data_IF_446269153374
#
_entry.id   IF_446269153374
#
_cell.length_a   1.000
_cell.length_b   1.000
_cell.length_c   1.000
_cell.angle_alpha   90.00
_cell.angle_beta   90.00
_cell.angle_gamma   90.00
#
_symmetry.space_group_name_H-M   'P 1'
#
loop_
_entity.id
_entity.type
_entity.pdbx_description
1 polymer ?
#
# COMPACT_ATOMS: atom_id res chain seq x y z
N UNK A 1 14.06 11.87 6.97
CA UNK A 1 12.90 12.02 7.86
C UNK A 1 12.19 11.14 8.76
N UNK A 2 11.87 10.03 7.38
CA UNK A 2 11.21 8.87 7.91
C UNK A 2 12.10 8.13 9.04
N UNK A 3 13.03 7.74 9.45
CA UNK A 3 13.38 7.56 10.42
C UNK A 3 13.80 8.35 11.66
N UNK A 4 13.36 9.57 11.85
CA UNK A 4 13.55 10.72 12.76
C UNK A 4 11.77 10.26 13.24
N UNK A 5 11.35 10.65 12.37
CA UNK A 5 9.23 9.70 13.06
C UNK A 5 9.53 9.12 13.36
N UNK A 6 9.95 7.97 13.02
CA UNK A 6 9.68 6.51 13.71
C UNK A 6 9.92 6.55 14.92
N UNK A 7 12.15 7.35 15.36
CA UNK A 7 11.95 7.65 16.30
C UNK A 7 11.14 8.53 17.75
N UNK A 8 10.84 9.49 16.51
CA UNK A 8 9.55 10.18 17.47
C UNK A 8 8.03 9.98 18.36
N UNK A 9 7.89 8.82 17.38
CA UNK A 9 6.53 8.32 17.73
C UNK A 9 6.41 6.69 18.51
N UNK A 10 7.90 6.50 18.41
CA UNK A 10 7.95 4.75 19.07
C UNK A 10 9.10 4.35 19.80
N UNK A 11 9.37 5.73 20.42
CA UNK A 11 10.54 6.04 21.35
C UNK A 11 10.20 5.05 23.06
N UNK A 12 10.70 4.82 23.59
CA UNK A 12 12.26 4.10 23.55
C UNK A 12 12.30 3.00 22.28
N UNK A 13 13.19 2.81 21.52
CA UNK A 13 13.62 2.61 20.05
C UNK A 13 14.89 1.84 19.63
N UNK A 14 15.28 0.66 19.73
CA UNK A 14 16.32 0.00 19.00
C UNK A 14 16.66 0.18 17.60
N UNK A 15 17.87 0.56 17.03
CA UNK A 15 18.45 0.38 15.67
C UNK A 15 17.59 -0.65 15.31
N UNK A 16 17.36 -1.84 15.31
CA UNK A 16 17.56 -3.26 14.90
C UNK A 16 15.45 -3.16 14.69
N UNK A 17 14.67 -2.49 15.59
CA UNK A 17 13.18 -1.94 15.38
C UNK A 17 12.94 -0.94 13.91
N UNK A 18 14.11 0.27 13.91
CA UNK A 18 13.83 0.80 13.34
C UNK A 18 13.94 0.22 11.64
N UNK A 19 15.07 -0.43 11.53
CA UNK A 19 15.69 -1.06 10.02
C UNK A 19 14.26 -2.14 9.98
N UNK A 20 13.53 -2.87 11.06
CA UNK A 20 12.19 -3.54 10.77
C UNK A 20 11.11 -2.81 10.42
N UNK A 21 10.84 -1.54 10.45
CA UNK A 21 9.83 -0.68 10.07
C UNK A 21 9.94 -0.33 8.97
N UNK A 22 11.29 -0.05 8.71
CA UNK A 22 11.81 0.71 7.44
C UNK A 22 11.60 -0.62 6.12
N UNK A 23 12.05 -1.50 6.73
CA UNK A 23 12.42 -2.62 5.76
C UNK A 23 14.17 -2.29 4.99
N UNK A 24 14.65 -1.80 5.29
CA UNK A 24 16.01 -0.94 4.98
C UNK A 24 16.95 -0.37 6.42
N UNK A 25 18.18 -0.88 5.99
CA UNK A 25 19.17 -0.31 6.89
C UNK A 25 19.39 1.18 7.07
N UNK A 26 19.55 1.57 8.29
CA UNK A 26 18.91 2.83 9.09
C UNK A 26 20.21 3.78 9.55
N UNK A 27 21.64 2.55 9.50
CA UNK A 27 23.04 3.55 10.06
C UNK A 27 23.36 5.07 9.48
N UNK A 28 23.27 5.07 8.03
CA UNK A 28 23.64 6.42 7.86
C UNK A 28 22.54 7.53 8.51
N UNK A 29 21.06 7.15 8.20
CA UNK A 29 20.24 7.81 9.16
C UNK A 29 19.74 8.15 10.38
N UNK A 30 21.08 7.10 11.22
CA UNK A 30 20.86 7.23 12.75
C UNK A 30 21.67 7.93 13.06
N UNK A 31 22.56 8.11 12.30
CA UNK A 31 23.79 8.93 12.72
C UNK A 31 23.87 10.37 12.23
N UNK A 32 23.32 10.40 11.00
CA UNK A 32 22.91 11.78 10.65
C UNK A 32 22.21 12.64 11.85
N UNK A 33 21.05 11.83 12.47
CA UNK A 33 20.19 12.33 13.02
C UNK A 33 21.18 12.66 14.56
N UNK A 34 21.73 12.17 15.11
CA UNK A 34 22.80 12.44 16.03
C UNK A 34 23.85 13.21 15.99
N UNK A 35 24.22 12.92 14.92
CA UNK A 35 25.30 14.63 14.58
C UNK A 35 24.19 15.95 14.59
N UNK A 36 23.14 15.87 14.15
CA UNK A 36 22.18 16.68 14.16
C UNK A 36 22.22 17.48 15.42
N UNK A 37 22.22 16.77 16.49
CA UNK A 37 21.35 16.39 18.10
C UNK A 37 19.78 16.30 18.09
N UNK A 38 19.11 15.67 16.79
CA UNK A 38 17.61 15.94 16.91
C UNK A 38 17.39 14.01 17.69
N UNK A 39 18.50 13.48 17.82
CA UNK A 39 18.33 12.11 18.92
C UNK A 39 19.19 11.91 20.01
N UNK A 40 19.06 11.22 20.62
CA UNK A 40 20.13 10.65 21.78
C UNK A 40 19.80 9.31 21.55
N UNK A 41 21.21 8.82 22.69
CA UNK A 41 20.75 7.81 23.02
C UNK A 41 20.23 7.58 24.47
N UNK A 42 19.40 7.15 24.94
CA UNK A 42 19.18 7.05 26.07
C UNK A 42 19.09 5.73 26.83
N UNK A 43 19.53 5.02 26.70
CA UNK A 43 20.35 3.77 27.51
C UNK A 43 20.40 2.47 26.29
N UNK A 44 20.54 0.89 27.16
CA UNK A 44 20.25 0.03 26.54
C UNK A 44 19.33 -0.54 27.06
N UNK A 45 19.06 -1.42 25.74
CA UNK A 45 17.95 -2.52 26.01
C UNK A 45 19.23 -3.79 27.11
N UNK A 46 18.54 -3.57 27.85
CA UNK A 46 19.17 -5.03 28.69
C UNK A 46 18.69 -6.51 28.72
N UNK A 47 17.35 -6.14 28.04
CA UNK A 47 16.59 -7.22 27.69
C UNK A 47 16.85 -8.23 26.46
N UNK A 48 17.38 -7.52 25.89
CA UNK A 48 18.01 -8.10 24.63
C UNK A 48 19.46 -8.82 24.74
N UNK A 49 19.50 -9.98 23.68
CA UNK A 49 20.77 -9.92 23.23
C UNK A 49 21.62 -8.79 22.56
N UNK A 50 22.93 -8.48 23.12
CA UNK A 50 23.96 -7.69 22.55
C UNK A 50 23.72 -6.51 23.14
N UNK A 51 22.73 -5.93 24.25
CA UNK A 51 22.07 -5.10 24.38
C UNK A 51 22.34 -3.75 23.42
N UNK A 52 21.46 -3.68 22.78
CA UNK A 52 21.74 -2.54 21.80
C UNK A 52 21.34 -1.57 22.38
N UNK A 53 21.28 -0.35 21.40
CA UNK A 53 21.72 1.11 22.50
C UNK A 53 19.94 1.46 21.93
N UNK A 54 19.49 2.62 22.51
CA UNK A 54 17.93 2.62 22.58
C UNK A 54 18.27 4.22 22.28
N UNK A 55 17.04 4.64 20.94
CA UNK A 55 17.40 6.06 21.06
C UNK A 55 15.76 6.37 21.46
N UNK A 56 15.88 8.17 21.33
CA UNK A 56 15.20 9.36 22.31
C UNK A 56 14.95 10.00 21.48
N UNK A 57 14.09 11.32 20.85
CA UNK A 57 14.28 12.38 20.64
C UNK A 57 15.01 13.52 21.97
N UNK A 58 15.78 14.28 21.11
CA UNK A 58 16.41 15.14 21.96
C UNK A 58 15.90 16.62 22.46
N UNK A 59 15.91 17.38 23.12
CA UNK A 59 15.53 18.83 23.70
C UNK A 59 15.83 19.69 22.40
N UNK A 60 16.53 19.62 21.43
CA UNK A 60 17.32 20.27 20.17
C UNK A 60 16.20 19.70 19.20
N UNK A 61 15.32 18.37 19.25
CA UNK A 61 14.26 18.32 18.77
C UNK A 61 12.86 19.03 18.89
N UNK A 62 12.27 19.30 20.47
CA UNK A 62 11.60 19.97 21.00
C UNK A 62 11.91 21.58 20.50
N UNK A 63 13.00 21.82 20.14
CA UNK A 63 13.01 23.40 19.40
C UNK A 63 12.67 23.78 18.34
N UNK A 64 13.38 22.61 17.60
CA UNK A 64 13.26 22.90 16.17
C UNK A 64 11.55 22.43 16.16
N UNK A 65 11.06 21.77 16.31
CA UNK A 65 9.61 21.82 15.94
C UNK A 65 8.84 22.21 16.82
N UNK A 66 9.29 23.56 17.83
CA UNK A 66 8.78 24.50 18.53
C UNK A 66 7.73 23.67 19.61
N UNK A 67 7.70 22.61 20.30
CA UNK A 67 6.97 21.79 21.14
C UNK A 67 7.61 20.95 22.23
N UNK A 68 7.16 21.61 23.47
CA UNK A 68 7.57 21.08 24.95
C UNK A 68 7.75 19.67 25.25
N UNK A 69 6.98 18.92 24.54
CA UNK A 69 7.65 17.34 25.20
C UNK A 69 6.53 16.76 23.75
N UNK A 70 7.29 15.06 23.80
CA UNK A 70 6.74 14.31 22.86
C UNK A 70 5.21 13.96 22.50
N UNK A 71 4.94 14.05 23.90
CA UNK A 71 3.12 14.16 24.13
C UNK A 71 1.92 15.17 22.85
N UNK A 72 2.81 16.46 22.65
CA UNK A 72 2.32 17.54 22.09
C UNK A 72 2.27 17.07 20.41
N UNK A 73 2.91 15.94 20.32
CA UNK A 73 2.93 15.40 18.71
C UNK A 73 1.71 15.15 18.11
N UNK A 74 1.37 15.43 16.93
CA UNK A 74 0.09 14.99 16.44
C UNK A 74 -0.22 12.99 16.53
N UNK A 75 -1.55 12.95 16.69
CA UNK A 75 -1.91 11.23 16.91
C UNK A 75 -2.06 10.82 16.07
N UNK A 76 -1.22 9.67 15.64
CA UNK A 76 -1.22 8.68 14.70
C UNK A 76 -2.85 8.53 14.23
N UNK A 77 -3.47 8.23 14.84
CA UNK A 77 -5.19 7.96 14.62
C UNK A 77 -5.80 8.93 14.35
N UNK A 78 -5.32 10.03 13.53
CA UNK A 78 -6.13 11.06 12.49
C UNK A 78 -5.88 10.58 10.93
N UNK A 79 -4.37 9.62 10.65
CA UNK A 79 -3.63 9.81 9.55
C UNK A 79 -4.60 8.53 8.96
N UNK A 80 -4.73 7.19 9.93
CA UNK A 80 -5.40 6.28 9.39
C UNK A 80 -7.27 6.08 9.33
N UNK A 81 -7.48 7.14 10.13
CA UNK A 81 -8.87 7.30 9.80
C UNK A 81 -9.85 8.45 9.34
N UNK A 82 -9.23 8.65 8.24
CA UNK A 82 -9.81 9.28 6.92
C UNK A 82 -10.36 8.61 5.75
N UNK A 83 -10.32 7.20 5.79
CA UNK A 83 -11.01 6.48 4.96
C UNK A 83 -11.28 5.60 5.08
N UNK A 84 -12.56 6.04 6.09
CA UNK A 84 -14.01 4.87 6.97
C UNK A 84 -15.05 5.59 5.65
N UNK A 85 -15.18 5.53 4.59
CA UNK A 85 -16.21 6.22 4.23
C UNK A 85 -17.66 4.55 4.35
N UNK A 86 -18.11 5.39 5.14
CA UNK A 86 -19.61 4.64 5.96
C UNK A 86 -20.44 3.87 4.57
N UNK A 87 -20.31 3.46 4.29
CA UNK A 87 -21.53 2.72 3.29
C UNK A 87 -22.68 3.61 2.97
N UNK A 88 -23.38 4.29 1.98
CA UNK A 88 -24.49 4.81 1.94
C UNK A 88 -25.24 3.35 1.75
N UNK A 89 -26.46 3.25 2.85
CA UNK A 89 -27.10 2.47 2.72
C UNK A 89 -28.63 2.65 2.13
N UNK A 90 -28.43 2.07 0.77
CA UNK A 90 -29.85 2.45 -0.48
C UNK A 90 -31.08 1.70 0.32
N UNK A 91 -31.71 2.61 0.44
CA UNK A 91 -33.49 1.83 0.82
C UNK A 91 -33.91 1.56 -0.20
N UNK A 92 -34.51 0.47 -0.40
CA UNK A 92 -35.42 0.44 -1.12
C UNK A 92 -36.43 1.25 -2.10
N UNK A 93 -36.48 2.26 -1.07
CA UNK A 93 -37.68 3.97 -1.58
C UNK A 93 -36.89 5.04 -2.35
N UNK A 94 -35.80 4.42 -2.72
CA UNK A 94 -34.45 5.60 -3.21
C UNK A 94 -34.97 5.26 -4.93
N UNK A 95 -34.96 4.12 -5.23
CA UNK A 95 -35.35 3.42 -6.26
C UNK A 95 -36.62 3.85 -6.93
N UNK A 96 -37.21 4.20 -6.46
CA UNK A 96 -39.13 4.74 -6.93
C UNK A 96 -38.82 6.05 -7.69
N UNK A 97 -37.94 6.15 -8.67
CA UNK A 97 -38.07 7.37 -9.47
C UNK A 97 -39.51 6.26 -10.42
N UNK A 98 -40.72 7.26 -10.91
CA UNK A 98 -41.63 6.71 -11.70
C UNK A 98 -40.62 6.57 -12.99
N UNK A 99 -40.83 4.97 -13.62
CA UNK A 99 -40.95 4.62 -15.28
C UNK A 99 -41.41 5.42 -15.96
N UNK A 100 -41.39 6.28 -16.49
CA UNK A 100 -42.40 6.87 -17.29
C UNK A 100 -41.63 8.01 -18.26
N UNK A 101 -40.43 7.66 -18.28
CA UNK A 101 -39.82 8.30 -19.80
C UNK A 101 -39.20 6.95 -20.73
N UNK A 102 -40.28 7.84 -21.79
CA UNK A 102 -39.77 6.66 -23.13
C UNK A 102 -38.40 5.79 -23.42
N UNK A 103 -38.06 4.94 -23.46
CA UNK A 103 -36.50 4.61 -23.06
C UNK A 103 -36.44 4.38 -25.15
N UNK A 104 -35.65 5.29 -25.73
CA UNK A 104 -34.85 5.48 -27.11
C UNK A 104 -33.92 4.19 -26.24
N UNK A 105 -34.36 3.37 -27.25
CA UNK A 105 -33.34 1.93 -27.36
C UNK A 105 -32.00 2.11 -27.92
N UNK A 106 -31.28 2.35 -26.88
CA UNK A 106 -29.65 2.79 -27.17
C UNK A 106 -28.71 1.79 -27.27
N UNK A 107 -28.91 1.18 -27.88
CA UNK A 107 -28.18 -0.50 -28.18
C UNK A 107 -26.67 -0.57 -27.16
N UNK A 108 -26.68 -1.08 -26.32
CA UNK A 108 -25.20 -1.06 -24.91
C UNK A 108 -24.37 -2.16 -26.08
N UNK A 109 -23.85 -1.45 -26.43
CA UNK A 109 -22.45 -2.53 -26.63
C UNK A 109 -21.63 -3.57 -25.95
N UNK A 110 -21.65 -4.60 -25.97
CA UNK A 110 -20.92 -5.23 -25.22
C UNK A 110 -19.33 -4.89 -25.07
N UNK A 111 -18.67 -5.46 -23.47
CA UNK A 111 -17.49 -4.81 -23.68
C UNK A 111 -16.78 -5.81 -24.21
N UNK A 112 -15.90 -5.44 -25.30
CA UNK A 112 -14.95 -5.83 -26.60
C UNK A 112 -13.51 -6.68 -25.69
N UNK A 113 -13.89 -8.21 -25.89
CA UNK A 113 -12.20 -8.38 -25.04
C UNK A 113 -11.27 -8.45 -25.78
N UNK A 114 -10.22 -7.36 -25.02
CA UNK A 114 -8.64 -7.55 -25.89
C UNK A 114 -7.81 -8.50 -25.93
N UNK A 115 -7.15 -8.71 -26.79
CA UNK A 115 -6.58 -10.13 -26.70
C UNK A 115 -4.84 -9.63 -27.97
N UNK A 116 -4.24 -9.99 -27.69
CA UNK A 116 -2.80 -10.09 -28.06
C UNK A 116 -2.26 -11.38 -29.41
N UNK A 117 -2.25 -10.99 -30.56
CA UNK A 117 -1.57 -12.03 -31.20
C UNK A 117 -0.13 -12.00 -31.27
N UNK A 118 -0.10 -13.53 -32.14
CA UNK A 118 1.28 -13.91 -32.20
C UNK A 118 2.61 -12.97 -32.60
N UNK A 119 2.04 -11.88 -33.19
CA UNK A 119 3.30 -10.87 -33.77
C UNK A 119 3.37 -9.52 -32.92
N UNK A 120 2.49 -9.32 -31.64
CA UNK A 120 2.60 -8.64 -30.60
C UNK A 120 1.26 -7.37 -30.69
N UNK A 121 0.74 -7.54 -31.17
CA UNK A 121 -0.72 -6.45 -31.84
C UNK A 121 -1.86 -6.98 -30.82
N UNK A 122 -2.11 -5.92 -30.58
CA UNK A 122 -3.28 -5.98 -29.63
C UNK A 122 -4.76 -5.79 -30.60
N UNK A 123 -5.45 -7.24 -30.65
CA UNK A 123 -6.69 -7.38 -31.21
C UNK A 123 -8.21 -7.55 -30.77
N UNK A 124 -8.69 -7.04 -31.16
CA UNK A 124 -10.58 -7.57 -30.29
C UNK A 124 -11.12 -9.12 -30.42
N UNK A 125 -11.47 -9.48 -29.28
CA UNK A 125 -11.74 -10.81 -30.23
C UNK A 125 -13.39 -10.86 -30.18
N UNK A 126 -13.96 -11.08 -31.30
CA UNK A 126 -15.64 -11.39 -31.41
C UNK A 126 -15.54 -13.17 -31.13
N UNK A 127 -16.34 -13.65 -30.18
CA UNK A 127 -16.27 -15.35 -29.80
C UNK A 127 -17.80 -15.14 -30.96
N UNK A 128 -17.19 -16.08 -31.84
CA UNK A 128 -18.21 -16.75 -32.78
C UNK A 128 -18.12 -18.42 -32.36
N UNK A 129 -19.44 -18.73 -32.43
CA UNK A 129 -19.97 -20.48 -31.53
C UNK A 129 -19.56 -21.10 -32.50
N UNK A 130 -19.84 -22.47 -31.78
CA UNK A 130 -19.93 -23.69 -31.72
C UNK A 130 -20.23 -24.60 -33.13
N UNK A 131 -19.26 -25.28 -33.37
CA UNK A 131 -20.29 -26.40 -34.23
C UNK A 131 -18.98 -27.70 -34.10
N UNK A 132 -19.11 -28.62 -33.06
CA UNK A 132 -18.17 -30.21 -33.19
C UNK A 132 -19.10 -30.78 -34.48
N UNK A 133 -18.40 -32.17 -34.79
CA UNK A 133 -17.13 -32.66 -34.51
C UNK A 133 -16.66 -33.56 -35.95
N UNK A 134 -15.48 -34.01 -35.35
CA UNK A 134 -15.31 -35.37 -36.19
C UNK A 134 -13.72 -35.55 -37.19
N UNK A 135 -13.02 -36.32 -36.89
CA UNK A 135 -12.22 -37.41 -37.21
C UNK A 135 -11.36 -36.93 -38.35
N UNK A 136 -9.82 -37.32 -38.32
CA UNK A 136 -9.22 -38.65 -38.84
C UNK A 136 -8.22 -38.66 -38.42
N UNK A 137 -7.53 -39.96 -38.30
CA UNK A 137 -6.39 -40.58 -37.86
C UNK A 137 -5.45 -40.22 -38.96
N UNK A 138 -3.71 -39.79 -38.43
CA UNK A 138 -2.68 -40.62 -39.04
C UNK A 138 -1.13 -40.20 -38.08
N UNK A 139 -0.66 -40.96 -36.68
CA UNK A 139 0.05 -41.95 -37.40
C UNK A 139 1.37 -41.53 -38.03
N UNK A 140 2.70 -41.84 -36.90
CA UNK A 140 4.22 -42.30 -37.13
C UNK A 140 5.43 -41.15 -37.02
N UNK A 141 6.49 -41.44 -36.49
CA UNK A 141 7.03 -41.14 -35.29
C UNK A 141 8.75 -39.86 -35.56
N UNK A 142 9.30 -39.85 -34.86
CA UNK A 142 10.18 -38.94 -34.77
C UNK A 142 11.58 -39.53 -35.34
N UNK A 143 12.34 -38.25 -35.84
CA UNK A 143 13.77 -39.09 -36.52
C UNK A 143 14.91 -38.10 -35.46
N UNK A 144 15.60 -38.44 -35.22
CA UNK A 144 16.90 -38.33 -34.68
C UNK A 144 17.45 -36.75 -34.34
#
# INVERSE_FOLDING_TARGET
LETLAIIAYKQPITKGEIEAIRGVNSDYSVQKLLEKELIIISGRNEKMPGHPLVYATSKTFMDYFGINNTDDLPKIRGVLADQVVEATVIKPEDFTTPIDTPLEEEEAEAPSQITVNENGDLVIGEEGGDDAPAAENTDTPPAE
#
